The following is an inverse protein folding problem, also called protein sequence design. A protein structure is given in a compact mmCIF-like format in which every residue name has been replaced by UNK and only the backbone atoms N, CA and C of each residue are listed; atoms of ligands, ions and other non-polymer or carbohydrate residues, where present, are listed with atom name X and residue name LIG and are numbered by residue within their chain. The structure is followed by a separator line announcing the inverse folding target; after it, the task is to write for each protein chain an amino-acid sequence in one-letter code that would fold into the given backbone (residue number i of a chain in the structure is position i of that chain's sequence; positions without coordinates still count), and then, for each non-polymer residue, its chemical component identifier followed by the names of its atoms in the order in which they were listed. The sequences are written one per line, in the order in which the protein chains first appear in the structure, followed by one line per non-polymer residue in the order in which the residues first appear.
data_IF_768950854117
#
_entry.id   IF_768950854117
#
_cell.length_a   1.000
_cell.length_b   1.000
_cell.length_c   1.000
_cell.angle_alpha   90.00
_cell.angle_beta   90.00
_cell.angle_gamma   90.00
#
_symmetry.space_group_name_H-M   'P 1'
#
loop_
_entity.id
_entity.type
_entity.pdbx_description
1 polymer ?
#
# COMPACT_ATOMS: atom_id res chain seq x y z
N UNK A 1 -1.42 -9.54 -4.28
CA UNK A 1 -0.65 -10.09 -5.34
C UNK A 1 0.03 -11.02 -4.14
N UNK A 2 0.81 -12.33 -4.28
CA UNK A 2 1.31 -13.03 -3.03
C UNK A 2 2.69 -13.32 -3.49
N UNK A 3 3.66 -13.57 -2.58
CA UNK A 3 4.63 -14.42 -2.45
C UNK A 3 4.31 -16.06 -1.58
N UNK A 4 4.54 -16.68 -2.80
CA UNK A 4 4.54 -18.16 -2.12
C UNK A 4 6.07 -18.46 -2.37
N UNK A 5 6.41 -19.66 -0.89
CA UNK A 5 7.76 -20.30 -1.51
C UNK A 5 7.77 -21.89 -1.41
N UNK A 6 8.61 -21.84 -2.51
CA UNK A 6 8.42 -24.01 -2.81
C UNK A 6 9.69 -24.20 -1.93
N UNK A 7 9.21 -25.17 -1.32
CA UNK A 7 10.33 -26.27 -0.58
C UNK A 7 10.17 -27.40 -0.35
N UNK A 8 11.42 -28.18 -0.70
CA UNK A 8 11.03 -29.78 -1.02
C UNK A 8 9.58 -30.41 -1.48
N UNK A 9 9.24 -29.75 -2.86
CA UNK A 9 7.87 -30.09 -3.22
C UNK A 9 7.26 -29.45 -2.98
N UNK A 10 7.15 -28.56 -1.88
CA UNK A 10 5.37 -28.10 -1.38
C UNK A 10 5.54 -26.88 -1.48
N UNK A 11 4.34 -25.98 -1.61
CA UNK A 11 4.11 -24.82 -1.90
C UNK A 11 3.89 -24.00 -0.33
N UNK A 12 4.57 -23.19 0.12
CA UNK A 12 3.90 -22.38 1.25
C UNK A 12 3.76 -21.10 0.94
N UNK A 13 2.66 -20.81 2.09
CA UNK A 13 2.18 -18.90 2.01
C UNK A 13 3.48 -18.46 3.01
N UNK A 14 3.42 -16.61 2.43
CA UNK A 14 4.63 -16.12 3.18
C UNK A 14 3.96 -14.88 3.08
N UNK A 15 3.51 -14.21 2.27
CA UNK A 15 3.39 -12.89 2.03
C UNK A 15 1.96 -12.49 1.16
N UNK A 16 1.27 -11.54 1.60
CA UNK A 16 0.07 -11.08 0.75
C UNK A 16 0.41 -9.58 0.48
N UNK A 17 0.19 -9.20 -0.63
CA UNK A 17 0.37 -7.24 -1.06
C UNK A 17 -0.57 -6.89 -1.34
N UNK A 18 -1.19 -6.02 -1.33
CA UNK A 18 -2.18 -5.23 -1.65
C UNK A 18 -2.25 -3.80 -1.55
N UNK A 19 -2.20 -3.25 -2.88
CA UNK A 19 -1.66 -1.66 -3.45
C UNK A 19 -3.82 -1.12 -3.03
N UNK A 20 -4.06 0.04 -2.22
CA UNK A 20 -5.18 0.67 -1.84
C UNK A 20 -5.59 1.55 -3.08
N UNK A 21 -6.41 2.10 -3.13
CA UNK A 21 -6.63 3.13 -4.80
C UNK A 21 -6.00 4.74 -4.07
N UNK A 22 -6.09 4.64 -2.96
CA UNK A 22 -4.81 5.84 -2.33
C UNK A 22 -3.84 5.52 -2.37
N UNK A 23 -2.97 4.98 -3.19
CA UNK A 23 -1.78 4.50 -3.24
C UNK A 23 -1.03 3.49 -1.97
N UNK A 24 -1.54 3.81 -0.85
CA UNK A 24 -1.50 2.34 0.34
C UNK A 24 -0.97 1.23 0.03
N UNK A 25 0.00 1.21 0.77
CA UNK A 25 0.48 -0.18 0.41
C UNK A 25 0.14 -1.24 1.84
N UNK A 26 -0.34 -2.48 1.79
CA UNK A 26 -0.55 -3.25 2.80
C UNK A 26 0.26 -4.65 2.69
N UNK A 27 1.32 -5.04 3.57
CA UNK A 27 2.05 -6.27 3.76
C UNK A 27 1.04 -7.64 4.95
N UNK A 28 0.69 -8.44 4.09
CA UNK A 28 0.38 -9.39 5.22
C UNK A 28 1.11 -10.18 5.37
N UNK A 29 1.38 -11.28 6.22
CA UNK A 29 1.90 -12.52 6.61
C UNK A 29 0.78 -13.22 6.00
N UNK A 30 0.36 -14.01 4.82
CA UNK A 30 -0.26 -14.86 4.52
C UNK A 30 -0.05 -16.16 5.37
N UNK A 31 -0.86 -16.17 6.90
CA UNK A 31 -0.48 -17.34 7.59
C UNK A 31 -1.80 -17.33 8.42
N UNK A 32 -1.99 -18.35 9.03
CA UNK A 32 -2.60 -18.73 9.95
C UNK A 32 -2.40 -18.27 11.24
N UNK A 33 -2.87 -17.49 12.41
CA UNK A 33 -2.39 -17.42 13.50
C UNK A 33 -2.11 -18.83 14.62
N UNK A 34 -0.69 -19.46 14.00
CA UNK A 34 -0.50 -20.03 15.51
C UNK A 34 -0.09 -19.14 16.48
N UNK A 35 -0.06 -20.15 18.05
CA UNK A 35 0.26 -19.57 19.58
C UNK A 35 1.62 -18.60 19.16
N UNK A 36 1.05 -17.50 20.10
CA UNK A 36 1.40 -15.95 20.04
C UNK A 36 2.81 -16.41 20.79
N UNK A 37 2.75 -17.18 21.61
CA UNK A 37 4.37 -17.58 22.25
C UNK A 37 5.14 -17.77 21.39
N UNK A 38 4.83 -18.30 20.22
CA UNK A 38 6.39 -18.74 19.07
C UNK A 38 6.89 -17.59 18.28
N UNK A 39 6.42 -16.36 19.33
CA UNK A 39 6.42 -14.95 18.35
C UNK A 39 7.46 -14.08 18.96
N UNK A 40 8.44 -13.21 18.68
CA UNK A 40 9.33 -12.34 18.96
C UNK A 40 9.36 -11.10 18.21
N UNK A 41 9.12 -10.16 19.20
CA UNK A 41 9.16 -8.84 18.32
C UNK A 41 10.32 -7.57 19.13
N UNK A 42 10.89 -7.12 18.30
CA UNK A 42 12.06 -5.66 18.74
C UNK A 42 11.45 -4.76 17.86
N UNK A 43 11.43 -3.22 18.39
CA UNK A 43 11.27 -2.39 18.57
C UNK A 43 12.16 -1.86 17.99
N UNK A 44 12.46 -0.78 17.53
CA UNK A 44 14.22 0.60 17.16
C UNK A 44 13.91 1.22 18.83
N UNK A 45 15.60 1.07 18.62
CA UNK A 45 16.21 1.10 20.16
C UNK A 45 15.90 -0.03 21.65
N UNK A 46 15.20 -0.92 20.70
CA UNK A 46 15.14 -2.36 22.04
C UNK A 46 16.60 -3.03 22.38
N UNK A 47 16.77 -2.96 23.38
CA UNK A 47 18.56 -4.23 23.14
C UNK A 47 17.85 -5.91 22.74
N UNK A 48 16.72 -6.15 23.21
CA UNK A 48 16.19 -7.35 23.32
C UNK A 48 14.79 -7.68 23.00
N UNK A 49 15.05 -9.07 21.80
CA UNK A 49 13.46 -9.52 22.04
C UNK A 49 12.13 -9.82 22.79
N UNK A 50 11.25 -9.30 22.05
CA UNK A 50 10.21 -9.51 24.00
C UNK A 50 9.09 -10.49 22.98
N UNK A 51 8.47 -11.39 23.37
CA UNK A 51 7.04 -12.03 23.28
C UNK A 51 6.05 -10.97 22.51
N UNK A 52 5.53 -11.79 21.70
CA UNK A 52 4.71 -10.41 21.30
C UNK A 52 3.47 -10.44 22.21
N UNK A 53 3.13 -8.90 22.32
CA UNK A 53 1.98 -9.13 23.39
C UNK A 53 0.37 -9.29 23.63
N UNK A 54 0.32 -9.99 21.78
CA UNK A 54 -1.15 -9.91 21.75
C UNK A 54 -1.48 -10.77 20.69
N UNK A 55 -3.11 -11.75 20.83
CA UNK A 55 -3.16 -12.87 19.97
C UNK A 55 -4.00 -12.44 18.59
N UNK A 56 -4.81 -11.12 18.50
CA UNK A 56 -6.51 -11.30 18.39
C UNK A 56 -6.07 -10.34 16.78
N UNK A 57 -4.82 -9.50 16.08
CA UNK A 57 -4.65 -8.68 15.02
C UNK A 57 -4.88 -8.95 14.06
N UNK A 58 -5.04 -9.04 12.60
CA UNK A 58 -4.45 -9.19 11.41
C UNK A 58 -3.02 -8.71 11.88
N UNK A 59 -2.48 -9.94 10.95
CA UNK A 59 -0.56 -10.15 11.01
C UNK A 59 -0.22 -8.95 9.80
N UNK A 60 -0.35 -7.37 9.62
CA UNK A 60 -0.22 -6.89 8.50
C UNK A 60 0.90 -5.24 8.74
N UNK A 61 1.72 -5.54 8.07
CA UNK A 61 1.96 -4.04 7.75
C UNK A 61 1.05 -3.09 7.01
N UNK A 62 0.99 -1.66 7.25
CA UNK A 62 0.69 -0.90 5.99
C UNK A 62 1.31 0.32 5.87
N UNK A 63 2.04 0.72 4.79
CA UNK A 63 2.78 1.90 4.51
C UNK A 63 1.69 3.12 3.74
N UNK A 64 1.27 3.90 4.54
CA UNK A 64 0.33 5.03 3.65
C UNK A 64 0.96 5.79 2.73
N UNK A 65 0.35 6.49 1.65
CA UNK A 65 1.38 7.47 1.09
C UNK A 65 1.90 8.80 1.92
N UNK A 66 1.01 9.09 3.12
CA UNK A 66 1.60 9.84 3.42
C UNK A 66 2.97 9.69 4.22
N UNK A 67 3.78 8.86 4.33
CA UNK A 67 5.08 8.00 4.88
C UNK A 67 4.30 7.27 6.45
N UNK A 68 3.31 7.60 6.91
CA UNK A 68 2.98 6.67 8.09
C UNK A 68 3.09 5.17 8.02
N UNK A 69 3.87 4.53 8.78
CA UNK A 69 3.77 3.10 8.78
C UNK A 69 3.29 2.22 9.47
N UNK A 70 2.49 1.67 9.95
CA UNK A 70 1.41 0.76 11.25
C UNK A 70 2.01 -0.76 10.98
N UNK A 71 2.15 -1.08 12.24
CA UNK A 71 2.80 -2.51 12.27
C UNK A 71 1.77 -3.58 12.55
N UNK A 72 0.55 -3.78 12.69
CA UNK A 72 -0.63 -4.17 13.02
C UNK A 72 -0.35 -5.51 13.25
N UNK A 73 -0.42 -5.47 14.60
CA UNK A 73 -0.37 -6.95 15.25
C UNK A 73 0.92 -7.66 15.03
N UNK A 74 1.99 -7.09 14.23
CA UNK A 74 3.53 -7.27 14.03
C UNK A 74 4.51 -7.44 14.78
N UNK A 75 4.31 -5.82 15.32
CA UNK A 75 5.16 -5.24 16.24
C UNK A 75 4.59 -4.43 17.29
N UNK A 76 4.57 -4.72 18.79
CA UNK A 76 3.76 -3.61 19.56
C UNK A 76 4.49 -2.29 19.74
N UNK A 77 5.16 -1.94 18.73
CA UNK A 77 5.11 -0.67 18.62
C UNK A 77 4.40 0.57 18.23
N UNK A 78 4.46 1.71 18.40
CA UNK A 78 4.07 3.29 17.67
C UNK A 78 4.27 2.85 16.24
N UNK A 79 3.48 3.66 15.54
CA UNK A 79 3.62 3.90 14.04
C UNK A 79 5.01 4.55 13.96
N UNK A 80 5.72 4.44 13.12
CA UNK A 80 7.14 4.93 12.28
C UNK A 80 6.62 5.70 11.20
N UNK A 81 7.87 6.66 11.12
CA UNK A 81 7.24 7.41 10.06
C UNK A 81 8.36 7.76 8.56
N UNK A 82 8.54 7.56 7.71
CA UNK A 82 9.11 7.40 7.00
C UNK A 82 9.06 8.24 5.42
N UNK A 83 9.83 8.91 4.66
CA UNK A 83 9.47 9.20 3.33
C UNK A 83 7.84 9.25 2.92
N UNK A 84 7.47 9.65 2.02
CA UNK A 84 5.81 9.62 1.69
C UNK A 84 5.87 9.03 0.14
N UNK A 85 4.79 7.88 0.37
CA UNK A 85 5.19 6.88 -1.06
C UNK A 85 5.44 6.99 -2.49
N UNK A 86 4.72 8.56 -2.82
CA UNK A 86 4.89 9.56 -3.53
C UNK A 86 5.85 10.63 -3.47
N UNK A 87 6.84 10.75 -2.90
CA UNK A 87 8.25 11.41 -3.26
C UNK A 87 9.35 10.28 -2.28
N UNK A 88 9.57 9.16 -2.53
CA UNK A 88 10.83 8.40 -2.31
C UNK A 88 11.97 9.21 -2.59
N UNK A 89 12.80 9.62 -1.88
CA UNK A 89 13.92 9.88 -2.52
C UNK A 89 15.34 8.74 -2.13
N UNK A 90 14.86 8.13 -1.53
CA UNK A 90 15.88 6.47 -1.41
C UNK A 90 15.21 5.13 -0.83
N UNK A 91 16.24 4.00 -0.75
CA UNK A 91 15.15 3.10 -0.19
C UNK A 91 14.79 3.14 1.24
N UNK A 92 13.67 3.11 1.94
CA UNK A 92 13.23 3.10 3.05
C UNK A 92 12.98 1.38 3.48
N UNK A 93 13.53 1.13 4.05
CA UNK A 93 13.56 -0.60 5.05
C UNK A 93 12.47 -0.46 6.11
N UNK A 94 12.18 -0.47 6.19
CA UNK A 94 10.49 -0.89 7.59
C UNK A 94 10.24 -2.10 8.64
N UNK A 95 10.58 -3.35 7.86
CA UNK A 95 10.27 -4.35 8.59
C UNK A 95 11.18 -5.41 8.03
N UNK A 96 11.70 -5.94 9.18
CA UNK A 96 12.50 -7.70 9.21
C UNK A 96 11.07 -8.28 9.20
N UNK A 97 11.70 -9.77 8.45
CA UNK A 97 10.80 -10.94 9.35
C UNK A 97 11.82 -12.00 8.61
N UNK A 98 12.17 -12.76 9.98
CA UNK A 98 12.57 -14.00 10.15
C UNK A 98 12.12 -15.11 10.58
N UNK A 99 12.37 -16.20 9.03
CA UNK A 99 10.66 -17.25 9.63
C UNK A 99 12.31 -18.49 9.92
N UNK A 100 11.53 -19.20 11.00
CA UNK A 100 12.56 -20.09 11.35
C UNK A 100 13.05 -21.21 10.48
N UNK A 101 11.96 -21.63 9.71
CA UNK A 101 12.09 -22.63 8.48
C UNK A 101 11.09 -22.55 7.88
N UNK A 102 11.27 -22.77 6.28
CA UNK A 102 9.89 -22.64 5.56
C UNK A 102 8.87 -23.92 5.67
N UNK A 103 9.12 -25.19 6.15
CA UNK A 103 7.89 -26.26 6.95
C UNK A 103 7.16 -25.53 8.34
N UNK A 104 7.26 -24.34 8.78
CA UNK A 104 6.53 -23.93 9.98
C UNK A 104 5.41 -23.00 9.41
N UNK A 105 5.66 -22.01 7.93
CA UNK A 105 4.90 -21.39 7.33
C UNK A 105 3.35 -22.59 7.11
N UNK A 106 2.59 -21.80 6.44
CA UNK A 106 1.08 -22.66 6.40
C UNK A 106 1.43 -22.88 4.42
N UNK A 107 0.63 -24.55 4.36
CA UNK A 107 0.39 -25.07 2.91
C UNK A 107 -0.20 -23.72 1.95
N UNK A 108 0.01 -23.51 0.99
CA UNK A 108 -0.75 -23.45 0.08
C UNK A 108 -0.77 -24.61 -1.27
N UNK A 109 -2.75 -24.71 -1.01
CA UNK A 109 -3.36 -26.05 -1.67
C UNK A 109 -4.72 -25.55 -2.61
N UNK A 110 -3.82 -24.54 -2.81
CA UNK A 110 -5.05 -23.51 -3.58
C UNK A 110 -4.01 -23.57 -5.58
N UNK A 111 -5.39 -23.03 -6.23
CA UNK A 111 -4.46 -23.06 -7.81
C UNK A 111 -3.73 -21.86 -7.23
N UNK A 112 -2.76 -21.69 -8.17
CA UNK A 112 -1.44 -20.58 -8.54
C UNK A 112 -2.24 -19.83 -9.39
N UNK A 113 -2.10 -18.42 -9.42
CA UNK A 113 -2.24 -17.99 -10.51
C UNK A 113 -1.07 -16.97 -10.59
N UNK A 114 -0.56 -17.65 -11.89
CA UNK A 114 1.01 -17.03 -12.19
C UNK A 114 0.68 -15.76 -12.54
N UNK A 115 -0.54 -14.96 -13.08
CA UNK A 115 -0.58 -13.81 -13.21
C UNK A 115 -0.10 -12.48 -11.68
N UNK A 116 -0.81 -13.20 -10.78
CA UNK A 116 -1.00 -12.73 -9.37
C UNK A 116 0.15 -13.32 -8.59
N UNK A 117 0.45 -14.20 -8.45
CA UNK A 117 1.78 -15.31 -7.36
C UNK A 117 2.63 -15.01 -7.76
N UNK A 118 3.60 -14.63 -7.10
CA UNK A 118 5.10 -15.09 -7.42
C UNK A 118 5.73 -16.07 -6.80
N UNK A 119 6.83 -16.94 -7.60
CA UNK A 119 7.01 -18.30 -6.83
C UNK A 119 8.74 -18.22 -6.34
N UNK A 120 8.96 -18.47 -4.85
CA UNK A 120 10.46 -18.15 -4.78
C UNK A 120 10.77 -19.28 -4.25
N UNK A 121 11.94 -20.29 -5.13
CA UNK A 121 12.21 -21.30 -4.93
C UNK A 121 13.13 -21.22 -3.73
N UNK A 122 12.76 -21.71 -2.57
CA UNK A 122 14.22 -21.64 -1.17
C UNK A 122 14.77 -23.38 -1.44
N UNK A 123 15.93 -23.08 -1.34
CA UNK A 123 17.01 -23.71 -1.46
C UNK A 123 17.57 -24.82 0.14
N UNK A 124 17.13 -23.84 1.03
CA UNK A 124 17.89 -24.25 2.66
C UNK A 124 16.50 -24.52 3.10
N UNK A 125 15.93 -25.59 4.38
CA UNK A 125 15.23 -25.54 5.24
C UNK A 125 15.60 -24.24 5.85
N UNK A 126 16.75 -24.03 6.59
CA UNK A 126 16.86 -22.93 7.60
C UNK A 126 16.20 -21.91 7.90
N UNK A 127 16.50 -21.61 8.83
CA UNK A 127 16.54 -19.90 9.24
C UNK A 127 16.41 -19.18 7.94
N UNK A 128 15.99 -18.79 7.50
CA UNK A 128 16.35 -17.12 6.33
C UNK A 128 15.00 -15.98 6.99
N UNK A 129 15.66 -14.73 6.29
CA UNK A 129 15.65 -13.38 6.97
C UNK A 129 15.48 -12.48 5.58
N UNK A 130 14.12 -11.79 5.50
CA UNK A 130 13.83 -11.11 4.60
C UNK A 130 13.42 -9.29 4.91
N UNK A 131 13.89 -8.57 4.63
CA UNK A 131 13.36 -7.03 4.51
C UNK A 131 12.62 -6.14 3.50
N UNK A 132 11.33 -5.32 3.88
CA UNK A 132 10.67 -5.02 3.08
C UNK A 132 11.21 -3.82 3.48
N UNK A 133 11.36 -3.34 2.15
CA UNK A 133 12.00 -1.97 1.77
C UNK A 133 11.22 -1.82 0.08
N UNK A 134 10.54 -0.10 0.86
CA UNK A 134 10.28 0.46 -0.13
C UNK A 134 11.02 1.81 -0.67
N UNK A 135 11.12 1.56 -1.83
CA UNK A 135 12.26 2.32 -2.62
C UNK A 135 11.64 3.29 -3.95
N UNK A 136 12.20 4.31 -4.69
CA UNK A 136 11.88 4.70 -6.16
C UNK A 136 11.92 4.14 -6.87
N UNK A 137 10.69 3.96 -8.46
CA UNK A 137 10.56 3.21 -8.86
C UNK A 137 11.87 2.59 -9.93
N UNK A 138 12.94 3.80 -9.88
CA UNK A 138 14.03 3.27 -10.58
C UNK A 138 15.45 2.77 -9.83
N UNK A 139 15.19 2.32 -8.75
CA UNK A 139 15.74 1.80 -7.45
C UNK A 139 16.37 0.20 -8.32
N UNK A 140 17.61 -0.29 -8.08
CA UNK A 140 17.89 -1.38 -8.54
C UNK A 140 18.50 -2.22 -8.07
N UNK A 141 19.44 -1.40 -7.08
CA UNK A 141 20.04 -2.23 -6.27
C UNK A 141 20.43 -3.55 -5.20
N UNK A 142 19.06 -4.00 -5.15
CA UNK A 142 18.86 -4.82 -4.09
C UNK A 142 18.31 -5.92 -4.71
N UNK A 143 18.59 -7.07 -4.81
CA UNK A 143 18.06 -8.15 -5.49
C UNK A 143 17.35 -8.83 -4.40
N UNK A 144 15.92 -9.67 -5.41
CA UNK A 144 14.73 -9.99 -4.37
C UNK A 144 13.33 -9.72 -5.18
N UNK A 145 12.58 -9.96 -4.97
CA UNK A 145 11.47 -9.98 -5.36
C UNK A 145 11.24 -8.69 -5.70
N UNK A 146 10.38 -7.94 -6.77
CA UNK A 146 10.27 -6.60 -6.97
C UNK A 146 9.00 -6.47 -7.27
N UNK A 147 8.15 -5.90 -6.91
CA UNK A 147 6.51 -5.27 -7.00
C UNK A 147 6.50 -3.94 -7.19
N UNK A 148 6.19 -3.68 -8.45
CA UNK A 148 6.34 -2.10 -9.30
C UNK A 148 4.96 -1.56 -9.33
N UNK A 149 4.62 -0.69 -8.83
CA UNK A 149 3.29 0.49 -8.24
C UNK A 149 3.57 1.50 -9.29
N UNK A 150 4.39 1.25 -10.27
CA UNK A 150 4.59 2.84 -11.26
C UNK A 150 5.18 4.31 -10.90
N UNK A 151 4.90 4.72 -9.51
CA UNK A 151 5.55 5.82 -8.82
C UNK A 151 6.43 5.14 -7.49
N UNK A 152 6.37 3.91 -7.14
CA UNK A 152 7.29 3.47 -6.44
C UNK A 152 7.47 2.03 -6.13
N UNK A 153 8.63 1.15 -5.77
CA UNK A 153 8.32 -0.19 -5.78
C UNK A 153 8.62 -0.75 -4.37
N UNK A 154 8.08 -2.00 -3.61
CA UNK A 154 8.54 -2.87 -3.19
C UNK A 154 9.24 -3.83 -3.19
N UNK A 155 10.76 -4.23 -2.28
CA UNK A 155 11.18 -4.79 -2.66
C UNK A 155 11.13 -5.92 -1.34
N UNK A 156 10.89 -7.33 -1.69
CA UNK A 156 11.36 -8.14 -0.47
C UNK A 156 11.95 -8.95 -0.63
N UNK A 157 13.50 -8.60 0.09
CA UNK A 157 15.08 -9.41 -0.61
C UNK A 157 15.43 -9.83 0.92
N UNK A 158 16.50 -10.87 0.64
CA UNK A 158 17.13 -11.54 1.77
C UNK A 158 18.11 -10.17 2.38
N UNK A 159 18.40 -11.08 4.28
CA UNK A 159 19.19 -10.46 4.41
C UNK A 159 20.18 -11.12 5.03
N UNK A 160 21.66 -11.08 5.61
CA UNK A 160 22.18 -11.77 6.79
C UNK A 160 22.15 -10.62 7.49
N UNK A 161 21.38 -10.83 8.82
CA UNK A 161 21.32 -10.05 9.53
C UNK A 161 21.14 -11.38 11.03
N UNK A 162 22.53 -10.83 11.97
CA UNK A 162 21.99 -11.50 13.41
C UNK A 162 21.05 -11.14 14.06
N UNK A 163 19.74 -11.79 14.11
CA UNK A 163 19.03 -11.63 15.03
C UNK A 163 19.12 -12.62 16.13
N UNK A 164 19.82 -13.12 16.58
CA UNK A 164 20.03 -13.94 17.84
C UNK A 164 18.85 -14.52 18.30
N UNK A 165 17.84 -14.86 17.99
CA UNK A 165 16.81 -15.27 18.57
C UNK A 165 16.80 -16.22 19.61
N UNK A 166 16.31 -16.02 20.71
CA UNK A 166 16.00 -17.00 22.13
C UNK A 166 15.68 -18.10 22.34
N UNK A 167 15.06 -18.43 20.53
CA UNK A 167 14.66 -19.87 20.18
C UNK A 167 15.04 -20.36 18.80
N UNK A 168 15.13 -21.25 18.17
CA UNK A 168 15.66 -21.55 16.65
C UNK A 168 13.89 -21.63 16.23
N UNK A 169 12.83 -21.85 16.84
CA UNK A 169 11.52 -21.96 16.74
C UNK A 169 10.81 -20.71 16.40
N UNK A 170 11.46 -19.42 16.99
CA UNK A 170 10.45 -18.37 16.37
C UNK A 170 10.49 -17.66 15.84
N UNK A 171 9.54 -17.12 15.34
CA UNK A 171 9.43 -16.20 14.14
C UNK A 171 9.58 -14.80 14.47
N UNK A 172 10.64 -14.18 13.94
CA UNK A 172 10.79 -12.69 14.67
C UNK A 172 10.62 -11.34 13.72
N UNK A 173 10.50 -10.58 14.23
CA UNK A 173 9.91 -9.34 13.55
C UNK A 173 10.43 -7.80 14.11
N UNK A 174 11.23 -7.48 13.59
CA UNK A 174 11.42 -5.81 13.56
C UNK A 174 11.70 -4.97 13.29
N UNK A 175 11.10 -3.78 13.69
CA UNK A 175 11.11 -2.66 12.80
C UNK A 175 12.49 -2.25 12.65
N UNK A 176 12.51 -0.83 11.56
CA UNK A 176 13.44 -0.45 11.45
C UNK A 176 13.40 1.40 12.13
N UNK A 177 13.90 1.92 12.35
CA UNK A 177 13.68 2.81 13.06
C UNK A 177 13.24 3.95 12.42
N UNK A 178 12.30 4.76 12.75
CA UNK A 178 12.15 6.09 11.62
C UNK A 178 12.61 7.07 11.33
N UNK A 179 12.63 7.39 10.27
CA UNK A 179 13.38 8.43 9.65
C UNK A 179 12.78 9.79 10.28
N UNK A 180 11.80 9.91 10.65
CA UNK A 180 11.14 11.38 11.10
C UNK A 180 10.48 10.86 12.23
N UNK A 181 9.87 11.66 12.83
CA UNK A 181 9.58 12.01 14.78
C UNK A 181 7.93 12.23 14.06
N UNK A 182 7.43 12.66 12.82
CA UNK A 182 6.06 12.82 12.54
C UNK A 182 6.00 12.83 11.00
N UNK A 183 4.86 12.61 10.56
CA UNK A 183 4.39 12.53 9.29
C UNK A 183 4.74 14.17 8.66
N UNK A 184 5.42 13.67 7.53
CA UNK A 184 6.14 14.80 6.57
C UNK A 184 4.85 15.55 5.39
N UNK A 185 3.92 14.16 5.07
CA UNK A 185 2.82 15.08 4.24
C UNK A 185 1.56 14.61 4.78
N UNK A 186 0.52 15.38 4.76
CA UNK A 186 -0.72 15.17 5.17
C UNK A 186 -1.40 14.55 4.42
N UNK A 187 -3.15 14.44 4.35
CA UNK A 187 -3.45 12.92 3.94
C UNK A 187 -3.92 13.33 2.92
N UNK A 188 -4.68 14.86 2.44
CA UNK A 188 -5.09 15.07 1.39
C UNK A 188 -3.68 15.22 0.11
N UNK A 189 -2.72 15.87 0.39
CA UNK A 189 -1.76 16.18 -0.13
C UNK A 189 -1.00 15.14 -1.04
N UNK A 190 -1.06 14.25 0.47
CA UNK A 190 -0.50 12.52 -0.52
C UNK A 190 -1.27 11.86 -1.29
N UNK A 191 -2.72 12.05 -1.03
CA UNK A 191 -3.64 11.16 -1.84
C UNK A 191 -3.54 11.89 -3.32
N UNK A 192 -3.52 13.59 -3.18
CA UNK A 192 -3.53 14.10 -4.45
C UNK A 192 -2.07 14.20 -5.38
N UNK A 193 -1.12 14.27 -4.49
CA UNK A 193 0.31 13.44 -5.15
C UNK A 193 -0.23 12.08 -5.83
N UNK A 194 -0.37 11.05 -5.27
CA UNK A 194 -0.70 10.02 -6.02
C UNK A 194 -1.04 9.79 -7.50
N UNK A 195 -2.00 10.74 -7.63
CA UNK A 195 -2.83 10.59 -8.40
C UNK A 195 -2.43 11.33 -9.35
N UNK A 196 -1.97 12.02 -9.08
CA UNK A 196 -1.18 13.28 -10.00
C UNK A 196 0.07 12.52 -10.82
N UNK A 197 0.78 11.70 -10.10
CA UNK A 197 2.05 10.99 -10.43
C UNK A 197 1.78 9.87 -11.59
N UNK A 198 0.36 9.43 -11.73
CA UNK A 198 -0.02 8.91 -12.44
C UNK A 198 -0.91 9.32 -13.53
N UNK A 199 -1.93 10.33 -13.64
CA UNK A 199 -2.74 11.40 -14.48
C UNK A 199 -2.18 12.49 -15.22
N UNK A 200 -0.67 13.44 -14.13
CA UNK A 200 -0.27 14.72 -14.57
C UNK A 200 -0.66 15.75 -13.68
N UNK A 201 -0.14 16.87 -13.99
CA UNK A 201 -0.68 17.51 -13.02
C UNK A 201 -2.07 18.71 -12.71
N UNK A 202 -2.65 18.32 -13.79
CA UNK A 202 -3.72 18.87 -13.76
C UNK A 202 -5.08 18.30 -12.97
N UNK A 203 -6.25 18.47 -13.63
CA UNK A 203 -7.31 18.35 -12.94
C UNK A 203 -7.41 16.28 -13.15
N UNK A 204 -7.36 15.76 -12.32
CA UNK A 204 -7.56 14.08 -13.04
C UNK A 204 -8.72 13.27 -12.44
N UNK A 205 -9.93 13.26 -13.57
CA UNK A 205 -10.93 12.37 -13.32
C UNK A 205 -10.80 10.99 -13.46
N UNK A 206 -10.98 10.02 -12.66
CA UNK A 206 -11.18 8.61 -12.10
C UNK A 206 -12.64 8.42 -11.93
N UNK A 207 -13.08 6.93 -12.16
CA UNK A 207 -14.32 5.96 -12.34
C UNK A 207 -14.45 6.06 -14.01
N UNK A 208 -15.78 5.56 -13.95
CA UNK A 208 -16.94 5.51 -13.11
C UNK A 208 -16.54 4.20 -12.41
N UNK A 209 -17.17 4.03 -11.31
CA UNK A 209 -16.97 3.00 -10.01
C UNK A 209 -18.10 2.65 -10.67
N UNK A 210 -18.82 1.15 -10.12
CA UNK A 210 -19.72 0.11 -10.68
C UNK A 210 -20.92 1.03 -9.90
N UNK A 211 -21.00 1.99 -10.12
CA UNK A 211 -22.49 2.59 -9.72
C UNK A 211 -22.44 3.92 -10.51
N UNK A 212 -21.92 4.09 -11.44
CA UNK A 212 -21.53 5.32 -12.26
C UNK A 212 -21.37 6.75 -11.98
N UNK A 213 -20.38 6.45 -10.78
CA UNK A 213 -19.64 7.62 -10.01
C UNK A 213 -18.67 7.94 -10.35
N UNK A 214 -18.20 9.42 -11.04
CA UNK A 214 -16.82 9.69 -10.95
C UNK A 214 -15.81 10.48 -9.72
N UNK A 215 -14.93 10.20 -9.57
CA UNK A 215 -13.77 11.08 -8.60
C UNK A 215 -13.17 12.39 -9.50
N UNK A 216 -13.43 13.55 -9.55
CA UNK A 216 -12.28 14.66 -9.61
C UNK A 216 -11.33 15.03 -8.97
N UNK A 217 -10.29 14.78 -9.15
CA UNK A 217 -9.21 15.42 -8.13
C UNK A 217 -8.66 16.85 -8.95
N UNK A 218 -8.42 17.74 -8.19
CA UNK A 218 -8.08 18.96 -8.55
C UNK A 218 -6.39 19.72 -8.77
N UNK A 219 -5.95 20.37 -9.29
CA UNK A 219 -4.69 20.21 -9.53
C UNK A 219 -4.15 20.41 -7.97
N UNK A 220 -4.52 21.30 -7.18
CA UNK A 220 -3.83 21.60 -5.90
C UNK A 220 -5.06 21.01 -5.06
N UNK A 221 -4.33 20.90 -3.77
CA UNK A 221 -5.30 21.07 -2.29
C UNK A 221 -5.95 22.41 -2.63
N UNK A 222 -7.03 22.93 -2.10
CA UNK A 222 -8.19 23.93 -2.14
C UNK A 222 -8.04 24.48 -0.56
N UNK A 223 -8.28 25.46 -0.25
CA UNK A 223 -8.51 26.35 1.10
C UNK A 223 -9.61 25.23 2.14
N UNK A 224 -10.98 25.70 0.50
CA UNK A 224 -12.33 24.95 0.96
C UNK A 224 -12.85 24.48 -0.33
N UNK A 225 -13.59 23.14 0.03
CA UNK A 225 -14.17 22.59 -1.43
C UNK A 225 -14.69 23.35 -2.13
N UNK A 226 -14.33 23.49 -3.71
CA UNK A 226 -14.54 24.87 -4.44
C UNK A 226 -16.25 24.54 -4.89
N UNK A 227 -16.68 25.78 -5.30
CA UNK A 227 -17.87 25.60 -5.97
C UNK A 227 -17.73 24.76 -7.29
N UNK A 228 -18.27 24.35 -8.11
CA UNK A 228 -18.09 23.27 -9.32
C UNK A 228 -18.74 24.11 -9.80
N UNK A 229 -18.73 24.31 -11.31
CA UNK A 229 -19.17 24.16 -12.48
C UNK A 229 -18.76 23.32 -13.52
N UNK A 230 -19.41 22.55 -14.01
CA UNK A 230 -19.04 21.54 -15.09
C UNK A 230 -19.93 22.05 -16.41
N UNK A 231 -19.75 22.29 -17.76
CA UNK A 231 -20.05 22.77 -19.13
C UNK A 231 -20.26 21.08 -19.68
N UNK A 232 -21.55 20.98 -20.01
CA UNK A 232 -21.37 19.71 -20.82
C UNK A 232 -21.39 19.95 -22.07
N UNK A 233 -21.23 19.20 -23.00
CA UNK A 233 -21.31 18.77 -24.39
C UNK A 233 -22.66 18.76 -24.83
N UNK A 234 -23.90 17.84 -24.33
CA UNK A 234 -24.94 17.96 -24.61
C UNK A 234 -25.58 18.95 -24.02
N UNK A 235 -26.86 19.89 -24.43
CA UNK A 235 -27.29 20.52 -23.26
C UNK A 235 -28.31 19.87 -22.35
N UNK A 236 -28.79 18.76 -23.09
CA UNK A 236 -29.98 17.90 -23.08
C UNK A 236 -29.19 16.72 -21.71
N UNK A 237 -27.82 16.93 -21.64
CA UNK A 237 -27.47 16.18 -20.06
C UNK A 237 -27.40 16.74 -18.66
N UNK A 238 -27.16 15.98 -17.69
CA UNK A 238 -27.12 16.94 -16.41
C UNK A 238 -26.00 16.18 -15.78
N UNK A 239 -25.38 17.27 -15.33
CA UNK A 239 -24.24 16.91 -13.82
C UNK A 239 -25.01 16.69 -12.85
N UNK A 240 -24.91 16.12 -12.02
CA UNK A 240 -24.90 15.31 -10.55
C UNK A 240 -23.69 15.52 -9.76
N UNK A 241 -23.60 16.70 -8.81
CA UNK A 241 -22.97 16.58 -7.85
C UNK A 241 -23.25 15.45 -6.28
N UNK A 242 -22.59 14.51 -6.36
CA UNK A 242 -22.45 13.78 -5.20
C UNK A 242 -22.25 14.19 -3.86
N UNK A 243 -20.67 14.19 -3.68
CA UNK A 243 -19.70 14.79 -2.71
C UNK A 243 -18.74 15.97 -3.03
N UNK A 244 -18.52 16.88 -2.36
CA UNK A 244 -17.89 17.94 -2.21
C UNK A 244 -17.18 18.32 -0.96
N UNK A 245 -17.26 17.53 0.18
CA UNK A 245 -16.72 18.10 1.22
C UNK A 245 -15.21 17.66 1.54
N UNK A 246 -14.72 17.63 0.69
CA UNK A 246 -13.04 17.50 0.43
C UNK A 246 -12.48 18.63 -0.48
N UNK A 247 -11.61 19.13 0.14
CA UNK A 247 -11.20 20.80 -0.46
C UNK A 247 -9.55 19.86 -2.17
N UNK A 248 -9.61 18.59 -1.62
CA UNK A 248 -8.79 18.09 -2.97
C UNK A 248 -9.39 17.44 -4.06
N UNK A 249 -10.67 16.90 -3.67
CA UNK A 249 -11.04 15.95 -4.85
C UNK A 249 -13.01 16.21 -4.78
N UNK A 250 -13.55 15.81 -5.63
CA UNK A 250 -15.49 15.76 -5.46
C UNK A 250 -15.45 14.58 -6.44
N UNK A 251 -17.07 14.25 -6.02
CA UNK A 251 -17.29 12.83 -6.91
C UNK A 251 -18.92 13.33 -6.85
N UNK A 252 -19.10 12.80 -8.27
CA UNK A 252 -19.96 12.99 -9.13
C UNK A 252 -20.63 12.22 -10.33
N UNK A 253 -22.08 12.11 -10.80
CA UNK A 253 -22.52 11.77 -12.13
C UNK A 253 -22.86 12.57 -13.13
N UNK A 254 -23.10 12.14 -14.73
CA UNK A 254 -23.50 12.63 -15.23
C UNK A 254 -24.51 11.61 -15.95
N UNK A 255 -25.44 12.65 -15.99
CA UNK A 255 -26.99 11.93 -17.07
C UNK A 255 -26.78 12.08 -18.48
N UNK A 256 -26.98 10.84 -19.05
CA UNK A 256 -26.85 11.03 -20.85
C UNK A 256 -28.54 10.87 -20.78
N UNK A 257 -29.37 11.38 -22.17
CA UNK A 257 -30.60 11.00 -22.20
C UNK A 257 -31.53 10.41 -22.31
N UNK A 258 -30.81 8.88 -21.95
CA UNK A 258 -31.55 7.81 -21.80
C UNK A 258 -30.80 6.70 -20.54
N UNK A 259 -29.83 7.23 -20.08
CA UNK A 259 -28.82 6.58 -19.20
C UNK A 259 -27.86 7.37 -18.04
N UNK A 260 -27.40 6.56 -17.29
CA UNK A 260 -26.28 7.31 -16.66
C UNK A 260 -24.77 7.00 -17.57
N UNK A 261 -24.04 7.99 -17.76
CA UNK A 261 -22.85 7.81 -18.58
C UNK A 261 -21.91 7.37 -17.71
N UNK A 262 -21.50 5.80 -18.44
CA UNK A 262 -20.67 5.16 -17.59
C UNK A 262 -19.35 5.34 -18.84
N UNK A 263 -19.11 5.78 -19.02
CA UNK A 263 -17.59 5.87 -20.15
C UNK A 263 -16.00 6.53 -19.39
N UNK A 264 -15.30 5.97 -19.68
CA UNK A 264 -13.90 5.59 -19.15
C UNK A 264 -13.33 6.84 -19.67
N UNK A 265 -13.53 7.37 -20.97
CA UNK A 265 -13.55 8.63 -21.34
C UNK A 265 -14.54 9.98 -21.33
N UNK A 266 -14.05 11.01 -20.84
CA UNK A 266 -15.07 11.77 -20.21
C UNK A 266 -15.16 13.15 -21.65
N UNK A 267 -14.05 13.08 -22.32
CA UNK A 267 -13.82 14.08 -23.49
C UNK A 267 -15.02 14.11 -24.25
N UNK A 268 -15.78 13.15 -24.60
CA UNK A 268 -17.12 13.59 -25.33
C UNK A 268 -18.14 14.60 -24.71
N UNK A 269 -18.12 14.12 -23.03
CA UNK A 269 -19.26 14.72 -22.24
C UNK A 269 -18.89 16.13 -21.66
N UNK A 270 -18.14 16.34 -21.39
CA UNK A 270 -17.71 17.15 -20.87
C UNK A 270 -16.58 18.58 -21.73
N UNK A 271 -17.25 19.63 -21.68
CA UNK A 271 -16.86 20.82 -22.84
C UNK A 271 -15.88 21.55 -21.84
N UNK A 272 -16.33 21.99 -20.72
CA UNK A 272 -15.32 22.52 -19.51
C UNK A 272 -15.86 22.21 -18.14
N UNK A 273 -14.68 22.85 -17.19
CA UNK A 273 -14.76 22.56 -15.54
C UNK A 273 -14.35 23.80 -15.64
N UNK A 274 -14.71 24.69 -14.52
CA UNK A 274 -14.88 25.95 -13.59
C UNK A 274 -14.34 25.31 -12.13
N UNK A 275 -13.61 25.45 -11.68
CA UNK A 275 -13.39 25.14 -10.17
C UNK A 275 -13.21 26.86 -9.45
N UNK A 276 -13.68 27.19 -8.24
CA UNK A 276 -13.63 28.44 -7.72
C UNK A 276 -13.83 28.11 -5.98
N UNK A 277 -12.76 28.74 -5.34
CA UNK A 277 -12.30 28.56 -3.97
C UNK A 277 -12.52 30.01 -3.66
N UNK A 278 -13.26 30.42 -3.85
CA UNK A 278 -14.07 32.02 -3.08
C UNK A 278 -13.02 31.79 -1.73
N UNK A 279 -12.45 33.10 -1.05
CA UNK A 279 -11.81 33.32 -0.32
C UNK A 279 -11.93 32.56 1.30
#
# INVERSE_FOLDING_TARGET
MKILLEYAGHVYRFLDIQLEKDGSVYVSLDRKPRDPANRLTRKPGDTAFKPASQPEGPRKLSYHTTGRVNYHGLISATSGFFEPLVDLTGPNSVLLISVPSCPLLDRYEAVIDPHLDCFVPIESPGRFTVCLTFAPSGYSDLAGVRFDFGNFVLLVHPVSVDLSPPSPEHFVYAAAPSLFENQRLGKKEAELAYVQGEGGAGIVVTGPNGRGEYTMYFSVVMRTPPRVRVDLTNPKDKFELINNEHPHKLTFRIHGKSALVRSTDLRPYIRRIELDAEL
#
